data_IF_300635896573
#
_entry.id   IF_300635896573
#
_cell.length_a   1.000
_cell.length_b   1.000
_cell.length_c   1.000
_cell.angle_alpha   90.00
_cell.angle_beta   90.00
_cell.angle_gamma   90.00
#
_symmetry.space_group_name_H-M   'P 1'
#
loop_
_entity.id
_entity.type
_entity.pdbx_description
1 polymer ?
#
# COMPACT_ATOMS: atom_id res chain seq x y z
N UNK A 1 -8.57 -21.30 15.37
CA UNK A 1 -8.52 -20.52 14.25
C UNK A 1 -9.20 -18.80 14.34
N UNK A 2 -10.42 -18.57 14.38
CA UNK A 2 -10.86 -17.53 13.94
C UNK A 2 -11.06 -16.83 15.14
N UNK A 3 -10.75 -16.61 16.06
CA UNK A 3 -10.23 -16.42 17.62
C UNK A 3 -8.84 -15.33 17.45
N UNK A 4 -7.74 -16.53 16.81
CA UNK A 4 -6.52 -15.62 16.29
C UNK A 4 -6.29 -14.48 15.63
N UNK A 5 -7.72 -15.04 14.12
CA UNK A 5 -7.62 -13.95 13.18
C UNK A 5 -8.18 -12.75 13.55
N UNK A 6 -9.20 -12.55 14.71
CA UNK A 6 -9.70 -11.32 14.97
C UNK A 6 -8.82 -10.54 16.18
N UNK A 7 -7.73 -11.50 16.88
CA UNK A 7 -6.88 -10.91 17.67
C UNK A 7 -5.63 -10.10 16.76
N UNK A 8 -5.80 -10.69 15.68
CA UNK A 8 -4.22 -10.51 14.55
C UNK A 8 -5.18 -8.73 13.95
N UNK A 9 -6.04 -9.28 13.18
CA UNK A 9 -6.84 -8.18 12.89
C UNK A 9 -7.18 -6.68 13.56
N UNK A 10 -7.40 -6.96 15.08
CA UNK A 10 -7.39 -5.62 15.66
C UNK A 10 -6.26 -5.27 16.34
N UNK A 11 -4.87 -6.20 16.56
CA UNK A 11 -3.53 -6.11 17.10
C UNK A 11 -2.74 -5.43 15.36
N UNK A 12 -3.26 -5.61 14.55
CA UNK A 12 -2.65 -5.22 13.08
C UNK A 12 -3.02 -3.60 12.86
N UNK A 13 -4.26 -2.76 13.15
CA UNK A 13 -4.76 -1.61 13.42
C UNK A 13 -4.11 -1.04 14.43
N UNK A 14 -4.09 -1.80 15.83
CA UNK A 14 -3.83 -1.39 17.12
C UNK A 14 -2.23 -0.60 16.53
N UNK A 15 -1.27 -1.81 16.23
CA UNK A 15 0.19 -1.75 16.43
C UNK A 15 0.26 -0.82 15.17
N UNK A 16 -0.66 -0.70 13.87
CA UNK A 16 -0.31 0.61 12.90
C UNK A 16 -0.19 2.17 13.25
N UNK A 17 -1.44 2.04 14.01
CA UNK A 17 -1.35 3.49 15.04
C UNK A 17 -0.45 3.89 15.60
N UNK A 18 0.27 2.96 16.65
CA UNK A 18 1.48 3.39 17.10
C UNK A 18 2.84 3.40 16.47
N UNK A 19 2.89 2.38 15.50
CA UNK A 19 3.93 2.37 14.57
C UNK A 19 4.18 3.92 13.40
N UNK A 20 2.92 4.50 13.38
CA UNK A 20 2.97 5.24 12.25
C UNK A 20 3.47 6.91 12.92
N UNK A 21 4.12 6.93 13.87
CA UNK A 21 4.85 8.32 14.43
C UNK A 21 6.41 7.63 14.84
N UNK A 22 6.60 6.58 14.88
CA UNK A 22 8.02 6.39 14.75
C UNK A 22 9.01 6.10 13.64
N UNK A 23 10.24 6.88 13.53
CA UNK A 23 11.02 6.91 12.62
C UNK A 23 11.29 5.67 12.08
N UNK A 24 10.95 5.54 10.53
CA UNK A 24 11.51 4.04 9.82
C UNK A 24 12.76 3.89 9.83
N UNK A 25 13.15 2.64 9.30
CA UNK A 25 14.69 2.09 9.22
C UNK A 25 15.29 2.68 8.53
N UNK A 26 14.94 3.60 7.29
CA UNK A 26 15.44 4.03 6.18
C UNK A 26 15.97 5.54 7.49
N UNK A 27 14.93 6.26 7.78
CA UNK A 27 15.30 7.37 8.51
C UNK A 27 16.38 7.45 9.33
N UNK A 28 16.00 6.36 10.62
CA UNK A 28 17.34 6.08 11.42
C UNK A 28 18.73 5.34 11.07
N UNK A 29 18.58 5.47 9.65
CA UNK A 29 19.98 4.94 9.27
C UNK A 29 20.48 6.03 8.42
N UNK A 30 20.01 7.09 8.49
CA UNK A 30 20.49 8.22 7.55
C UNK A 30 20.75 9.25 8.70
N UNK A 31 19.91 9.43 9.74
CA UNK A 31 20.40 9.82 11.57
C UNK A 31 21.95 9.17 11.43
N UNK A 32 22.01 8.24 11.78
CA UNK A 32 23.22 7.60 12.02
C UNK A 32 24.24 7.52 11.26
N UNK A 33 23.72 7.81 10.06
CA UNK A 33 24.91 8.44 9.07
C UNK A 33 25.13 9.81 8.70
N UNK A 34 24.29 10.77 9.67
CA UNK A 34 24.52 11.73 9.37
C UNK A 34 24.56 12.62 7.90
N UNK A 35 23.17 11.91 7.21
CA UNK A 35 22.88 12.43 6.02
C UNK A 35 21.06 13.03 6.27
N UNK A 36 21.19 13.96 5.85
CA UNK A 36 19.54 14.71 6.00
C UNK A 36 19.14 14.15 5.27
N UNK A 37 17.63 14.08 5.08
CA UNK A 37 16.26 13.61 4.19
C UNK A 37 16.29 14.54 3.13
N UNK A 38 16.36 14.38 2.31
CA UNK A 38 15.88 15.24 0.81
C UNK A 38 14.69 14.72 0.73
N UNK A 39 13.89 15.77 -0.18
CA UNK A 39 12.48 16.01 -0.55
C UNK A 39 12.30 14.79 -1.63
N UNK A 40 11.23 14.39 -1.69
CA UNK A 40 10.76 13.58 -3.12
C UNK A 40 11.54 13.59 -4.11
N UNK A 41 12.20 13.73 -4.76
CA UNK A 41 12.31 14.20 -6.43
C UNK A 41 11.56 13.82 -7.76
N UNK A 42 10.65 12.97 -7.02
CA UNK A 42 9.63 12.92 -7.80
C UNK A 42 8.34 12.36 -6.69
N UNK A 43 6.92 13.03 -7.28
CA UNK A 43 5.98 13.28 -6.96
C UNK A 43 4.55 12.28 -7.53
N UNK A 44 4.32 11.12 -7.32
CA UNK A 44 3.20 10.51 -8.15
C UNK A 44 2.37 11.19 -8.40
N UNK A 45 1.99 11.24 -9.73
CA UNK A 45 0.37 11.65 -10.42
C UNK A 45 -0.80 11.70 -9.15
N UNK A 46 -1.00 10.28 -8.85
CA UNK A 46 -2.08 9.67 -7.46
C UNK A 46 -1.27 9.91 -5.90
N UNK A 47 -2.13 10.28 -5.37
CA UNK A 47 -1.82 10.46 -4.14
C UNK A 47 -2.67 9.55 -2.90
N UNK A 48 -2.35 9.28 -2.50
CA UNK A 48 -3.13 8.22 -1.34
C UNK A 48 -3.82 8.80 -0.48
N UNK A 49 -3.79 10.41 -0.19
CA UNK A 49 -4.24 11.06 0.62
C UNK A 49 -4.02 11.32 1.90
N UNK A 50 -3.74 11.87 2.78
CA UNK A 50 -3.82 11.92 4.33
C UNK A 50 -4.63 11.34 5.37
N UNK A 51 -5.48 11.19 5.06
CA UNK A 51 -6.34 10.40 5.93
C UNK A 51 -6.95 9.14 5.49
N UNK A 52 -7.46 8.36 7.09
CA UNK A 52 -7.57 6.75 6.77
C UNK A 52 -8.65 6.38 5.64
N UNK A 53 -9.87 7.49 5.57
CA UNK A 53 -10.24 7.43 4.67
C UNK A 53 -10.15 6.95 3.00
N UNK A 54 -9.72 8.13 2.83
CA UNK A 54 -8.56 8.05 1.85
C UNK A 54 -7.62 7.07 1.54
N UNK A 55 -6.80 6.68 2.07
CA UNK A 55 -6.15 6.06 2.16
C UNK A 55 -6.58 4.25 1.83
N UNK A 56 -8.43 4.16 2.47
CA UNK A 56 -9.01 2.64 2.54
C UNK A 56 -9.55 2.65 0.79
N UNK A 57 -10.00 3.95 0.75
CA UNK A 57 -10.99 4.46 -0.77
C UNK A 57 -9.66 4.13 -1.83
N UNK A 58 -8.47 4.87 -1.67
CA UNK A 58 -7.50 4.63 -2.72
C UNK A 58 -6.91 3.25 -2.74
N UNK A 59 -6.82 2.52 -1.69
CA UNK A 59 -6.45 0.66 -1.83
C UNK A 59 -7.73 0.08 -2.55
N UNK A 60 -9.20 0.49 -2.54
CA UNK A 60 -10.02 -0.19 -2.87
C UNK A 60 -9.66 0.64 -4.60
N UNK A 61 -9.83 1.39 -4.62
CA UNK A 61 -9.76 2.00 -6.37
C UNK A 61 -8.49 1.19 -6.67
N UNK A 62 -7.12 0.79 -6.18
CA UNK A 62 -5.88 -0.03 -6.90
C UNK A 62 -6.14 -1.27 -7.14
N UNK A 63 -7.00 -2.13 -6.31
CA UNK A 63 -7.59 -3.42 -6.14
C UNK A 63 -8.22 -3.84 -7.22
N UNK A 64 -10.11 -2.94 -7.57
CA UNK A 64 -10.53 -3.25 -9.02
C UNK A 64 -9.55 -2.72 -9.83
N UNK A 65 -9.11 -1.62 -10.09
CA UNK A 65 -8.30 -1.56 -11.44
C UNK A 65 -7.25 -2.84 -12.03
N UNK A 66 -6.31 -2.81 -10.99
CA UNK A 66 -5.27 -3.99 -11.12
C UNK A 66 -7.03 -5.65 -11.51
N UNK A 67 -7.42 -5.61 -10.64
CA UNK A 67 -8.16 -6.75 -11.30
C UNK A 67 -8.89 -6.28 -12.58
N UNK A 68 -9.58 -5.53 -12.92
CA UNK A 68 -10.35 -5.36 -14.24
C UNK A 68 -9.06 -5.71 -15.25
N UNK A 69 -7.73 -4.55 -15.19
CA UNK A 69 -7.24 -4.83 -16.01
C UNK A 69 -6.33 -6.51 -16.22
N UNK A 70 -6.33 -7.17 -15.21
CA UNK A 70 -6.17 -8.82 -15.32
C UNK A 70 -6.96 -8.85 -15.95
N UNK A 71 -7.83 -9.23 -15.46
CA UNK A 71 -9.50 -9.63 -16.76
C UNK A 71 -9.73 -9.43 -18.11
N UNK A 72 -8.99 -8.09 -18.28
CA UNK A 72 -9.13 -7.60 -19.80
C UNK A 72 -8.38 -8.29 -20.62
N UNK A 73 -6.71 -8.24 -19.79
CA UNK A 73 -5.50 -8.76 -20.35
C UNK A 73 -5.96 -10.43 -20.83
N UNK A 74 -6.09 -11.22 -19.60
CA UNK A 74 -6.86 -12.40 -19.32
C UNK A 74 -7.66 -12.72 -20.75
N UNK A 75 -8.46 -12.42 -20.98
CA UNK A 75 -9.48 -12.67 -22.07
C UNK A 75 -9.05 -11.80 -23.27
N UNK A 76 -8.10 -11.08 -23.40
CA UNK A 76 -7.44 -10.48 -24.49
C UNK A 76 -6.40 -11.93 -25.21
N UNK A 77 -5.60 -12.39 -24.18
CA UNK A 77 -4.79 -13.26 -24.41
C UNK A 77 -5.16 -14.95 -24.77
N UNK A 78 -6.44 -14.98 -24.10
CA UNK A 78 -7.06 -15.86 -24.32
C UNK A 78 -8.21 -16.32 -25.52
N UNK A 79 -8.50 -14.92 -26.21
CA UNK A 79 -8.62 -14.95 -27.45
C UNK A 79 -7.99 -15.26 -28.90
N UNK A 80 -6.58 -15.00 -28.27
CA UNK A 80 -5.62 -14.67 -29.43
C UNK A 80 -5.29 -15.90 -29.50
N UNK A 81 -5.37 -17.43 -27.91
CA UNK A 81 -4.48 -18.41 -28.09
C UNK A 81 -5.82 -19.50 -28.75
N UNK A 82 -6.98 -19.51 -29.04
CA UNK A 82 -8.29 -19.73 -29.47
C UNK A 82 -9.06 -19.75 -30.79
N UNK A 83 -7.58 -19.30 -31.54
CA UNK A 83 -7.73 -19.14 -32.96
C UNK A 83 -6.92 -20.23 -33.62
#
# INVERSE_FOLDING_TARGET
>A
MMIILIIFAIGAVGYWVFSSELPDGLEKTMEEAGVEEQPPVYQAPLSYGDDYASYVLMGLVGFVSVLIISLVVGKLAARKNGA
#
